data_IF_831101706184
#
_entry.id   IF_831101706184
#
_cell.length_a   1.000
_cell.length_b   1.000
_cell.length_c   1.000
_cell.angle_alpha   90.00
_cell.angle_beta   90.00
_cell.angle_gamma   90.00
#
_symmetry.space_group_name_H-M   'P 1'
#
loop_
_entity.id
_entity.type
_entity.pdbx_description
1 polymer ?
#
# COMPACT_ATOMS: atom_id res chain seq x y z
N UNK A 1 -2.57 -19.31 5.41
CA UNK A 1 -2.53 -18.31 6.55
C UNK A 1 -4.03 -18.49 7.26
N UNK A 2 -4.85 -18.62 7.00
CA UNK A 2 -6.12 -19.34 7.26
C UNK A 2 -6.42 -20.92 7.05
N UNK A 3 -6.08 -21.45 5.96
CA UNK A 3 -6.49 -22.55 5.47
C UNK A 3 -5.55 -23.66 6.34
N UNK A 4 -4.04 -23.13 6.74
CA UNK A 4 -3.56 -23.96 7.48
C UNK A 4 -3.88 -24.12 9.24
N UNK A 5 -4.81 -22.86 9.76
CA UNK A 5 -5.40 -22.87 10.88
C UNK A 5 -6.35 -23.38 10.70
N UNK A 6 -7.22 -24.11 9.94
CA UNK A 6 -8.85 -24.35 9.81
C UNK A 6 -9.78 -23.67 9.98
N UNK A 7 -9.52 -22.28 9.77
CA UNK A 7 -10.37 -21.00 10.26
C UNK A 7 -11.79 -20.72 8.95
N UNK A 8 -12.99 -20.87 9.88
CA UNK A 8 -13.86 -20.20 8.79
C UNK A 8 -14.07 -19.05 9.08
N UNK A 9 -14.97 -18.60 7.66
CA UNK A 9 -14.86 -16.94 8.00
C UNK A 9 -16.65 -17.17 7.81
N UNK A 10 -16.77 -15.77 8.65
CA UNK A 10 -18.30 -15.68 8.32
C UNK A 10 -18.47 -14.30 8.58
N UNK A 11 -19.29 -13.83 7.81
CA UNK A 11 -19.65 -12.32 7.00
C UNK A 11 -21.14 -12.15 7.70
N UNK A 12 -21.19 -11.55 8.38
CA UNK A 12 -22.84 -11.08 9.26
C UNK A 12 -23.68 -10.95 8.10
N UNK A 13 -23.84 -10.20 6.98
CA UNK A 13 -24.43 -9.55 6.12
C UNK A 13 -24.26 -10.65 5.01
N UNK A 14 -23.80 -11.97 4.90
CA UNK A 14 -23.85 -12.70 4.45
C UNK A 14 -24.62 -14.35 5.03
N UNK A 15 -25.95 -15.02 4.89
CA UNK A 15 -26.48 -15.52 5.46
C UNK A 15 -26.12 -17.30 5.07
N UNK A 16 -25.39 -17.37 3.87
CA UNK A 16 -25.04 -18.18 3.22
C UNK A 16 -23.73 -18.90 4.42
N UNK A 17 -23.27 -17.45 4.85
CA UNK A 17 -22.15 -18.00 5.37
C UNK A 17 -22.12 -18.56 7.15
N UNK A 18 -23.35 -18.44 7.29
CA UNK A 18 -23.80 -18.42 8.91
C UNK A 18 -24.30 -20.56 8.57
N UNK A 19 -24.18 -21.04 8.01
CA UNK A 19 -24.11 -22.54 7.54
C UNK A 19 -23.22 -23.10 8.18
N UNK A 20 -21.75 -22.62 8.13
CA UNK A 20 -20.32 -22.53 8.84
C UNK A 20 -20.62 -23.03 10.65
N UNK A 21 -21.64 -22.02 11.31
CA UNK A 21 -22.19 -21.54 12.54
C UNK A 21 -23.51 -23.11 12.73
N UNK A 22 -24.25 -24.03 12.38
CA UNK A 22 -25.18 -24.53 12.56
C UNK A 22 -24.44 -25.56 13.05
N UNK A 23 -25.02 -25.86 14.41
CA UNK A 23 -24.32 -26.79 15.03
C UNK A 23 -25.11 -28.04 14.80
N UNK A 24 -26.00 -28.28 14.07
CA UNK A 24 -26.71 -29.77 13.64
C UNK A 24 -26.01 -30.19 12.22
N UNK A 25 -24.99 -29.79 11.67
CA UNK A 25 -24.40 -30.03 10.82
C UNK A 25 -23.32 -31.72 10.98
N UNK A 26 -24.40 -32.68 11.27
CA UNK A 26 -23.06 -33.96 11.30
C UNK A 26 -22.60 -34.27 10.32
N UNK A 27 -22.95 -33.97 9.27
CA UNK A 27 -22.42 -34.53 8.01
C UNK A 27 -21.10 -34.43 7.58
N UNK A 28 -20.52 -35.15 7.29
CA UNK A 28 -19.00 -34.92 6.87
C UNK A 28 -19.11 -33.81 5.53
N UNK A 29 -19.79 -34.64 4.52
CA UNK A 29 -19.75 -34.46 3.44
C UNK A 29 -20.37 -32.48 3.28
N UNK A 30 -21.20 -32.52 3.80
CA UNK A 30 -21.47 -31.15 4.16
C UNK A 30 -20.83 -29.99 4.44
N UNK A 31 -19.44 -30.42 5.62
CA UNK A 31 -18.25 -29.62 6.26
C UNK A 31 -17.63 -29.68 4.85
N UNK A 32 -17.61 -30.56 4.28
CA UNK A 32 -16.11 -30.83 3.06
C UNK A 32 -16.64 -29.44 2.04
N UNK A 33 -17.79 -29.64 1.55
CA UNK A 33 -18.60 -28.69 0.78
C UNK A 33 -18.11 -27.03 1.13
N UNK A 34 -18.49 -26.90 2.11
CA UNK A 34 -18.49 -26.11 3.30
C UNK A 34 -16.92 -25.35 3.13
N UNK A 35 -16.25 -26.35 3.29
CA UNK A 35 -14.57 -25.94 2.99
C UNK A 35 -14.46 -25.51 1.98
N UNK A 36 -15.16 -25.92 0.60
CA UNK A 36 -14.38 -25.22 -0.47
C UNK A 36 -14.87 -24.22 -1.21
N UNK A 37 -16.37 -24.17 -0.73
CA UNK A 37 -16.59 -23.09 -1.16
C UNK A 37 -16.11 -21.91 -0.43
N UNK A 38 -15.42 -22.05 1.17
CA UNK A 38 -14.93 -20.76 1.70
C UNK A 38 -13.82 -20.35 0.85
N UNK A 39 -13.21 -21.67 1.00
CA UNK A 39 -11.48 -21.52 0.02
C UNK A 39 -11.79 -21.09 -0.83
N UNK A 40 -13.08 -21.38 -2.15
CA UNK A 40 -13.02 -20.20 -3.75
C UNK A 40 -13.41 -19.17 -3.14
N UNK A 41 -14.41 -18.73 -2.39
CA UNK A 41 -14.61 -17.30 -2.37
C UNK A 41 -13.25 -16.72 -1.92
N UNK A 42 -12.18 -17.31 -0.60
CA UNK A 42 -10.97 -16.25 -0.56
C UNK A 42 -10.05 -16.24 -1.89
N UNK A 43 -10.41 -17.55 -2.61
CA UNK A 43 -9.44 -17.38 -3.69
C UNK A 43 -9.93 -16.40 -4.89
N UNK A 44 -11.36 -16.14 -4.97
CA UNK A 44 -11.92 -15.05 -6.23
C UNK A 44 -11.91 -13.74 -5.24
N UNK A 45 -11.70 -13.62 -3.79
CA UNK A 45 -11.30 -12.26 -3.41
C UNK A 45 -9.91 -11.74 -3.76
N UNK A 46 -9.14 -12.83 -2.97
CA UNK A 46 -7.36 -12.76 -3.73
C UNK A 46 -7.34 -12.51 -5.26
N UNK A 47 -8.13 -12.89 -6.28
CA UNK A 47 -7.92 -12.76 -7.48
C UNK A 47 -8.51 -11.31 -8.17
N UNK A 48 -9.94 -11.27 -7.31
CA UNK A 48 -10.53 -9.67 -7.76
C UNK A 48 -9.24 -8.43 -7.09
N UNK A 49 -8.85 -8.39 -5.49
CA UNK A 49 -8.05 -7.82 -5.12
C UNK A 49 -6.49 -7.41 -5.71
N UNK A 50 -6.07 -8.65 -6.30
CA UNK A 50 -5.20 -8.58 -6.92
C UNK A 50 -5.18 -7.77 -8.79
N UNK A 51 -6.13 -8.00 -9.41
CA UNK A 51 -6.66 -6.94 -10.44
C UNK A 51 -6.99 -5.76 -10.60
N UNK A 52 -7.91 -5.56 -9.21
CA UNK A 52 -7.90 -4.37 -8.88
C UNK A 52 -6.51 -3.38 -8.74
N UNK A 53 -5.65 -3.69 -8.09
CA UNK A 53 -4.62 -3.34 -7.86
C UNK A 53 -3.61 -2.90 -9.15
N UNK A 54 -3.42 -3.94 -9.90
CA UNK A 54 -2.81 -3.90 -11.29
C UNK A 54 -3.46 -2.56 -11.86
N UNK A 55 -4.97 -2.58 -11.85
CA UNK A 55 -6.09 -1.41 -12.98
C UNK A 55 -5.31 -0.14 -12.33
N UNK A 56 -5.08 -0.45 -10.58
CA UNK A 56 -4.94 1.00 -10.11
C UNK A 56 -3.43 1.36 -10.38
N UNK A 57 -2.53 0.46 -10.62
CA UNK A 57 -0.83 0.80 -10.94
C UNK A 57 -1.14 1.39 -12.44
N UNK A 58 -1.75 0.51 -12.91
CA UNK A 58 -2.01 1.06 -14.76
C UNK A 58 -2.43 2.65 -14.96
N UNK A 59 -3.59 2.44 -14.16
CA UNK A 59 -4.01 4.30 -14.51
C UNK A 59 -3.06 5.19 -13.62
N UNK A 60 -2.28 4.47 -12.71
CA UNK A 60 -1.62 6.19 -12.48
C UNK A 60 -0.24 6.11 -12.78
N UNK A 61 0.21 4.77 -13.85
CA UNK A 61 1.35 4.93 -14.64
C UNK A 61 0.82 6.27 -15.83
N UNK A 62 -0.02 6.20 -16.11
CA UNK A 62 -0.59 6.35 -17.49
C UNK A 62 -1.23 8.04 -16.74
N UNK A 63 -1.42 8.56 -15.51
CA UNK A 63 -1.93 9.60 -15.32
C UNK A 63 -0.24 10.68 -14.89
N UNK A 64 0.62 9.93 -14.27
CA UNK A 64 2.26 9.97 -14.26
C UNK A 64 2.70 10.42 -15.71
N UNK A 65 2.65 9.41 -16.56
CA UNK A 65 3.10 9.84 -18.07
C UNK A 65 2.28 11.29 -18.90
N UNK A 66 0.92 11.47 -18.30
CA UNK A 66 0.51 12.49 -19.11
C UNK A 66 1.07 14.31 -17.95
N UNK A 67 1.11 13.75 -16.82
CA UNK A 67 1.53 14.66 -16.36
C UNK A 67 3.25 15.36 -16.40
N UNK A 68 4.28 14.17 -16.64
CA UNK A 68 5.70 14.15 -17.52
C UNK A 68 5.42 15.60 -18.23
N UNK A 69 4.69 14.80 -19.60
CA UNK A 69 4.53 15.34 -20.83
C UNK A 69 3.96 17.07 -20.72
N UNK A 70 3.25 17.11 -19.75
CA UNK A 70 2.70 18.69 -19.35
C UNK A 70 3.68 19.17 -18.42
N UNK A 71 4.51 18.43 -18.39
CA UNK A 71 6.13 19.67 -17.58
C UNK A 71 5.66 19.78 -15.77
N UNK A 72 4.75 18.73 -15.40
CA UNK A 72 4.23 19.01 -13.98
C UNK A 72 5.12 18.67 -12.91
N UNK A 73 6.35 17.53 -13.46
CA UNK A 73 6.68 16.96 -12.66
C UNK A 73 8.47 17.70 -12.66
N UNK A 74 8.37 18.45 -11.62
CA UNK A 74 9.86 19.49 -11.68
C UNK A 74 10.71 19.09 -10.27
N UNK A 75 10.26 17.75 -9.93
CA UNK A 75 11.51 17.27 -8.89
C UNK A 75 11.13 18.39 -7.64
N UNK A 76 12.18 18.40 -6.68
CA UNK A 76 12.06 18.48 -5.39
C UNK A 76 13.01 20.05 -5.86
N UNK A 77 12.20 21.20 -5.53
CA UNK A 77 13.11 22.55 -5.38
C UNK A 77 13.90 22.92 -4.16
N UNK A 78 14.99 23.51 -4.81
CA UNK A 78 16.26 23.66 -4.24
C UNK A 78 15.54 24.50 -2.80
N UNK A 79 16.45 24.49 -1.83
CA UNK A 79 15.91 25.62 -0.97
C UNK A 79 17.00 26.56 -1.17
N UNK A 80 16.83 27.68 -2.00
CA UNK A 80 17.36 29.25 -2.44
C UNK A 80 17.63 29.61 -0.83
N UNK A 81 16.77 29.94 0.46
CA UNK A 81 17.28 30.46 1.54
C UNK A 81 18.50 29.94 2.32
N UNK A 82 18.10 28.99 2.41
CA UNK A 82 19.78 27.79 2.72
C UNK A 82 20.69 28.13 1.75
N UNK A 83 20.51 27.69 0.50
CA UNK A 83 21.98 28.48 0.33
C UNK A 83 22.41 29.37 0.12
N UNK A 84 21.61 30.79 -0.17
CA UNK A 84 22.33 31.81 -0.01
C UNK A 84 22.81 31.85 1.72
N UNK A 85 22.65 31.43 2.54
CA UNK A 85 22.87 31.13 3.80
C UNK A 85 24.23 30.32 4.10
N UNK A 86 24.35 29.42 3.17
CA UNK A 86 25.79 28.60 3.02
C UNK A 86 26.57 29.54 2.25
N UNK A 87 26.04 30.25 1.15
CA UNK A 87 27.35 30.78 0.91
C UNK A 87 27.69 32.17 1.24
N UNK A 88 27.12 32.70 2.22
CA UNK A 88 27.09 33.93 3.08
C UNK A 88 28.47 33.15 4.10
N UNK A 89 28.06 32.22 4.88
CA UNK A 89 29.25 31.32 5.92
C UNK A 89 30.24 31.06 5.45
N UNK A 90 30.35 30.73 4.32
CA UNK A 90 31.64 29.81 3.71
C UNK A 90 32.15 30.87 2.81
N UNK A 91 32.12 32.01 1.90
CA UNK A 91 32.46 32.62 0.99
C UNK A 91 32.51 34.12 1.72
N UNK A 92 31.34 34.52 2.57
CA UNK A 92 31.54 35.85 3.07
C UNK A 92 32.58 36.13 4.57
N UNK A 93 32.03 35.13 5.20
CA UNK A 93 32.60 34.34 6.66
C UNK A 93 33.88 33.85 6.76
N UNK A 94 34.32 33.25 5.43
CA UNK A 94 35.11 32.12 5.54
C UNK A 94 35.36 31.00 6.74
N UNK A 95 34.29 30.76 7.00
CA UNK A 95 33.90 29.26 7.74
C UNK A 95 33.67 27.65 6.92
N UNK A 96 34.51 27.02 8.01
CA UNK A 96 34.71 25.92 7.84
C UNK A 96 33.44 25.10 7.05
N UNK A 97 34.02 23.64 6.53
CA UNK A 97 32.54 23.24 6.02
C UNK A 97 31.55 22.54 7.25
N UNK A 98 32.45 22.08 8.07
CA UNK A 98 32.19 21.47 9.60
C UNK A 98 31.28 22.27 10.22
N UNK A 99 31.79 23.84 10.58
CA UNK A 99 31.29 24.54 11.28
C UNK A 99 29.82 25.28 10.83
N UNK A 100 29.97 25.37 9.41
CA UNK A 100 28.63 25.93 8.89
C UNK A 100 27.78 24.98 8.81
N UNK A 101 28.22 23.73 8.27
CA UNK A 101 26.98 22.73 8.65
C UNK A 101 26.62 22.62 10.21
N UNK A 102 27.27 22.67 10.91
CA UNK A 102 26.84 22.66 12.16
C UNK A 102 25.85 24.10 12.70
N UNK A 103 25.84 25.10 11.91
CA UNK A 103 25.23 26.64 12.45
C UNK A 103 24.01 26.36 11.67
N UNK A 104 24.00 25.66 10.66
CA UNK A 104 22.52 25.70 9.40
C UNK A 104 21.55 24.33 9.77
N UNK A 105 22.16 23.15 10.59
CA UNK A 105 21.81 21.95 11.00
C UNK A 105 21.70 21.12 9.57
N UNK A 106 22.52 21.34 8.63
CA UNK A 106 22.89 20.46 7.45
C UNK A 106 23.88 19.28 7.39
#
# INVERSE_FOLDING_TARGET
MLYKKELKVISLDLPTSHIALAPEISDEFTNSMIKAINNMMMDMLAAISRKDYEDRRRRQKQGIEKAKKEGKYQGRKPDLELHEKIYKLRVGNQMSINETAKMIGV
#
